data_IF_958120588548
#
_entry.id   IF_958120588548
#
_cell.length_a   1.000
_cell.length_b   1.000
_cell.length_c   1.000
_cell.angle_alpha   90.00
_cell.angle_beta   90.00
_cell.angle_gamma   90.00
#
_symmetry.space_group_name_H-M   'P 1'
#
loop_
_entity.id
_entity.type
_entity.pdbx_description
1 polymer ?
#
# COMPACT_ATOMS: atom_id res chain seq x y z
N UNK A 1 -9.05 16.99 -25.81
CA UNK A 1 -9.83 16.66 -25.69
C UNK A 1 -10.83 15.38 -25.49
N UNK A 2 -11.99 15.11 -26.54
CA UNK A 2 -12.97 14.12 -25.71
C UNK A 2 -12.15 12.52 -25.99
N UNK A 3 -11.38 12.32 -26.76
CA UNK A 3 -10.37 10.99 -26.62
C UNK A 3 -9.86 11.19 -25.30
N UNK A 4 -9.29 12.16 -24.88
CA UNK A 4 -8.85 11.90 -23.41
C UNK A 4 -9.89 11.95 -22.37
N UNK A 5 -10.93 12.66 -22.45
CA UNK A 5 -12.29 12.17 -21.36
C UNK A 5 -12.32 10.66 -21.38
N UNK A 6 -12.76 10.04 -22.78
CA UNK A 6 -13.35 9.40 -22.84
C UNK A 6 -12.10 7.82 -22.29
N UNK A 7 -11.37 8.14 -22.76
CA UNK A 7 -9.96 7.24 -22.00
C UNK A 7 -9.89 7.14 -20.52
N UNK A 8 -9.91 8.64 -20.15
CA UNK A 8 -9.78 8.44 -18.30
C UNK A 8 -11.09 8.18 -17.76
N UNK A 9 -12.49 7.96 -18.32
CA UNK A 9 -13.63 7.58 -18.07
C UNK A 9 -13.38 6.09 -17.76
N UNK A 10 -13.02 5.44 -18.68
CA UNK A 10 -12.63 3.89 -18.99
C UNK A 10 -11.69 3.54 -18.00
N UNK A 11 -10.72 3.88 -17.74
CA UNK A 11 -9.77 4.17 -16.85
C UNK A 11 -10.14 3.98 -15.45
N UNK A 12 -10.74 4.97 -14.93
CA UNK A 12 -11.53 5.17 -13.74
C UNK A 12 -13.36 4.57 -13.69
N UNK A 13 -13.39 3.47 -15.10
CA UNK A 13 -14.35 2.26 -14.82
C UNK A 13 -16.30 3.69 -14.55
N UNK A 14 -15.96 4.42 -15.29
CA UNK A 14 -17.04 5.23 -15.82
C UNK A 14 -17.26 5.56 -16.70
N UNK A 15 -16.98 5.06 -17.53
CA UNK A 15 -17.08 5.19 -19.23
C UNK A 15 -18.69 4.78 -19.32
N UNK A 16 -19.22 3.84 -18.88
CA UNK A 16 -20.92 3.89 -18.80
C UNK A 16 -21.61 4.54 -18.43
N UNK A 17 -21.07 5.51 -17.46
CA UNK A 17 -21.76 6.79 -16.63
C UNK A 17 -22.06 8.09 -16.96
N UNK A 18 -20.79 8.00 -18.21
CA UNK A 18 -20.55 9.35 -19.07
C UNK A 18 -21.67 10.62 -19.56
N UNK A 19 -22.90 10.22 -19.44
CA UNK A 19 -24.18 10.64 -19.79
C UNK A 19 -24.98 11.19 -18.34
N UNK A 20 -24.74 10.42 -17.57
CA UNK A 20 -25.72 10.63 -16.21
C UNK A 20 -24.73 11.77 -15.71
N UNK A 21 -26.08 12.56 -14.83
CA UNK A 21 -25.90 14.14 -14.09
C UNK A 21 -24.88 13.46 -12.97
N UNK A 22 -23.74 14.25 -12.73
CA UNK A 22 -23.07 13.73 -11.52
C UNK A 22 -23.60 13.56 -10.06
N UNK A 23 -24.93 14.65 -9.92
CA UNK A 23 -25.42 14.12 -8.75
C UNK A 23 -25.90 12.68 -8.47
N UNK A 24 -26.04 12.03 -9.79
CA UNK A 24 -27.23 10.80 -9.85
C UNK A 24 -25.95 9.54 -9.50
N UNK A 25 -24.25 9.70 -9.71
CA UNK A 25 -23.29 9.21 -9.30
C UNK A 25 -23.31 9.05 -7.59
N UNK A 26 -23.04 7.57 -7.35
CA UNK A 26 -23.01 7.29 -5.93
C UNK A 26 -21.20 7.59 -5.49
N UNK A 27 -21.20 8.16 -4.11
CA UNK A 27 -20.05 8.53 -3.50
C UNK A 27 -18.92 8.26 -4.02
N UNK A 28 -18.60 6.41 -4.43
CA UNK A 28 -17.42 6.38 -4.93
C UNK A 28 -16.91 6.50 -6.18
N UNK A 29 -18.16 6.61 -7.05
CA UNK A 29 -18.67 7.44 -8.50
C UNK A 29 -18.05 8.72 -8.69
N UNK A 30 -17.94 9.31 -7.96
CA UNK A 30 -18.20 10.72 -7.30
C UNK A 30 -16.68 10.70 -7.54
N UNK A 31 -15.87 10.34 -6.73
CA UNK A 31 -14.93 10.14 -6.22
C UNK A 31 -13.86 9.64 -7.08
N UNK A 32 -14.04 9.10 -8.07
CA UNK A 32 -13.25 8.07 -9.23
C UNK A 32 -13.19 9.14 -10.61
N UNK A 33 -14.52 10.43 -10.35
CA UNK A 33 -14.72 11.20 -11.38
C UNK A 33 -13.93 12.23 -10.98
N UNK A 34 -13.81 13.06 -9.97
CA UNK A 34 -13.16 13.50 -8.88
C UNK A 34 -11.09 13.26 -9.63
N UNK A 35 -11.12 12.56 -9.57
CA UNK A 35 -9.65 11.80 -9.90
C UNK A 35 -9.66 11.87 -11.20
N UNK A 36 -10.52 11.57 -12.16
CA UNK A 36 -10.31 11.47 -13.84
C UNK A 36 -10.33 13.09 -14.00
N UNK A 37 -10.57 13.78 -13.55
CA UNK A 37 -10.83 15.36 -13.78
C UNK A 37 -9.63 15.92 -13.12
N UNK A 38 -9.18 15.74 -11.92
CA UNK A 38 -7.72 15.84 -11.87
C UNK A 38 -6.40 16.08 -12.72
N UNK A 39 -6.69 14.70 -12.89
CA UNK A 39 -5.79 14.22 -13.99
C UNK A 39 -5.89 14.46 -15.33
N UNK A 40 -7.17 15.03 -15.98
CA UNK A 40 -7.25 15.25 -16.95
C UNK A 40 -6.17 16.34 -18.23
N UNK A 41 -5.73 17.38 -17.06
CA UNK A 41 -4.92 18.32 -17.65
C UNK A 41 -3.02 18.23 -18.11
N UNK A 42 -3.17 16.87 -17.40
CA UNK A 42 -1.89 16.58 -17.65
C UNK A 42 -0.76 16.59 -16.40
N UNK A 43 -1.49 17.11 -14.99
CA UNK A 43 -0.56 18.07 -14.05
C UNK A 43 0.99 17.48 -14.03
N UNK A 44 1.70 18.33 -13.27
CA UNK A 44 3.44 17.93 -12.93
C UNK A 44 2.79 17.19 -11.56
N UNK A 45 2.65 17.62 -10.17
CA UNK A 45 2.23 17.24 -9.19
C UNK A 45 0.31 17.25 -9.06
N UNK A 46 -0.04 16.04 -8.33
CA UNK A 46 -1.30 15.65 -8.20
C UNK A 46 -0.95 15.51 -6.37
N UNK A 47 -2.19 16.38 -5.58
CA UNK A 47 -2.69 15.95 -4.37
C UNK A 47 -3.72 15.68 -4.12
N UNK A 48 -4.08 14.05 -3.34
CA UNK A 48 -4.89 13.47 -2.91
C UNK A 48 -5.22 13.35 -1.83
N UNK A 49 -6.45 13.17 -1.62
CA UNK A 49 -6.83 13.02 -0.25
C UNK A 49 -7.56 12.09 0.25
N UNK A 50 -7.22 10.96 0.58
CA UNK A 50 -8.00 9.43 0.41
C UNK A 50 -8.47 8.82 -0.44
N UNK A 51 -7.70 8.77 -1.60
CA UNK A 51 -8.29 8.92 -2.96
C UNK A 51 -8.43 6.95 -3.08
N UNK A 52 -8.56 6.19 -2.13
CA UNK A 52 -9.46 5.14 -2.18
C UNK A 52 -10.39 5.08 -1.40
N UNK A 53 -10.71 5.67 0.11
CA UNK A 53 -11.33 5.73 0.38
C UNK A 53 -12.95 4.92 0.59
N UNK A 54 -13.42 4.90 1.19
CA UNK A 54 -15.13 3.86 0.69
C UNK A 54 -15.45 3.13 -0.64
N UNK A 55 -13.64 2.87 -1.14
CA UNK A 55 -14.15 2.14 -2.48
C UNK A 55 -14.19 0.72 -2.15
N UNK A 56 -14.89 -0.11 -2.94
CA UNK A 56 -14.65 -1.83 -2.80
C UNK A 56 -13.31 -2.01 -3.08
N UNK A 57 -12.55 -3.39 -2.66
CA UNK A 57 -11.52 -3.51 -2.69
C UNK A 57 -10.63 -3.74 -4.32
N UNK A 58 -11.84 -4.11 -5.50
CA UNK A 58 -11.56 -4.15 -6.71
C UNK A 58 -11.29 -3.01 -7.33
N UNK A 59 -12.12 -2.15 -7.51
CA UNK A 59 -11.92 -0.46 -7.57
C UNK A 59 -10.90 0.03 -6.80
N UNK A 60 -9.95 -0.14 -5.51
CA UNK A 60 -9.36 0.01 -4.85
C UNK A 60 -8.19 -0.13 -5.87
N UNK A 61 -8.06 -1.18 -6.08
CA UNK A 61 -6.94 -1.61 -6.82
C UNK A 61 -6.78 -1.06 -7.98
N UNK A 62 -7.61 -1.14 -8.68
CA UNK A 62 -7.89 -0.06 -10.05
C UNK A 62 -7.19 0.96 -10.13
N UNK A 63 -7.53 1.97 -9.07
CA UNK A 63 -7.07 3.16 -8.76
C UNK A 63 -5.48 3.00 -8.41
N UNK A 64 -5.33 1.89 -7.44
CA UNK A 64 -3.60 1.69 -7.26
C UNK A 64 -2.95 1.70 -8.65
N UNK A 65 -3.28 0.87 -9.28
CA UNK A 65 -2.36 1.04 -10.62
C UNK A 65 -2.56 2.02 -11.32
N UNK A 66 -3.65 2.78 -11.73
CA UNK A 66 -3.65 4.05 -12.47
C UNK A 66 -2.34 5.38 -11.89
N UNK A 67 -2.71 5.38 -10.01
CA UNK A 67 -1.81 6.05 -9.94
C UNK A 67 -0.55 5.76 -10.30
N UNK A 68 0.09 4.47 -9.83
CA UNK A 68 1.42 3.88 -10.46
C UNK A 68 2.19 4.11 -11.72
N UNK A 69 0.78 4.02 -12.50
CA UNK A 69 0.97 3.97 -14.37
C UNK A 69 1.36 5.73 -14.54
N UNK A 70 0.87 6.56 -13.42
CA UNK A 70 1.18 8.33 -13.51
C UNK A 70 2.04 8.71 -12.89
N UNK A 71 2.73 8.34 -12.14
CA UNK A 71 3.91 7.79 -11.19
C UNK A 71 4.94 7.49 -12.32
N UNK A 72 4.82 6.89 -12.84
CA UNK A 72 6.07 5.83 -13.80
C UNK A 72 6.21 6.70 -15.02
N UNK A 73 4.96 7.57 -15.26
CA UNK A 73 4.96 8.54 -16.60
C UNK A 73 5.40 9.94 -15.66
N UNK A 74 6.28 10.09 -14.91
CA UNK A 74 6.90 10.98 -14.05
C UNK A 74 5.71 11.89 -13.45
N UNK A 75 4.84 11.58 -13.23
CA UNK A 75 4.06 12.64 -12.59
C UNK A 75 4.79 12.44 -10.52
N UNK A 76 4.80 14.02 -10.10
CA UNK A 76 4.98 13.73 -8.65
C UNK A 76 3.48 13.79 -8.27
N UNK A 77 3.20 12.49 -6.72
CA UNK A 77 2.12 12.11 -6.60
C UNK A 77 2.23 12.61 -4.77
N UNK A 78 1.30 13.44 -4.08
CA UNK A 78 1.46 13.71 -2.77
C UNK A 78 0.03 13.10 -2.45
N UNK A 79 -0.39 12.37 -1.42
CA UNK A 79 -1.59 11.76 -1.11
C UNK A 79 -1.44 11.62 0.58
N UNK A 80 -2.86 12.07 0.76
CA UNK A 80 -3.05 10.98 2.45
C UNK A 80 -3.99 9.81 2.31
N UNK A 81 -3.47 9.52 3.71
CA UNK A 81 -4.57 7.89 3.59
C UNK A 81 -4.13 7.17 5.31
N UNK A 82 -5.13 6.94 5.71
CA UNK A 82 -5.04 6.09 6.51
C UNK A 82 -4.91 5.03 6.77
N UNK A 83 -4.39 4.09 5.22
CA UNK A 83 -4.76 2.86 4.97
C UNK A 83 -2.92 2.52 4.91
N UNK A 84 -2.44 2.00 5.87
CA UNK A 84 -1.05 2.19 5.86
C UNK A 84 -0.33 0.83 4.73
N UNK A 85 -1.20 -0.12 4.53
CA UNK A 85 -1.15 -1.04 3.42
C UNK A 85 -1.05 0.26 2.04
N UNK A 86 -1.77 0.66 1.47
CA UNK A 86 -2.07 1.47 0.73
C UNK A 86 -0.95 2.65 0.52
N UNK A 87 -0.64 3.45 1.32
CA UNK A 87 0.92 4.03 2.05
C UNK A 87 2.18 3.17 1.13
N UNK A 88 2.46 1.37 1.78
CA UNK A 88 3.36 0.85 1.68
C UNK A 88 3.35 0.51 0.43
N UNK A 89 2.09 0.50 -0.44
CA UNK A 89 2.30 0.23 -1.82
C UNK A 89 2.50 1.15 -3.00
N UNK A 90 1.87 2.40 -2.71
CA UNK A 90 1.82 3.33 -3.69
C UNK A 90 3.51 4.32 -3.46
N UNK A 91 3.37 4.66 -2.03
CA UNK A 91 4.76 5.80 -1.55
C UNK A 91 5.87 5.16 -1.96
N UNK A 92 6.74 5.98 -2.21
CA UNK A 92 8.49 5.96 -2.16
C UNK A 92 8.93 6.29 -0.61
N UNK A 93 8.42 7.46 -0.40
CA UNK A 93 8.37 8.05 0.89
C UNK A 93 6.99 8.15 1.69
N UNK A 94 6.53 7.89 2.78
CA UNK A 94 5.83 7.85 3.71
C UNK A 94 6.42 8.99 5.25
N UNK A 95 5.60 9.98 5.40
CA UNK A 95 5.64 10.78 6.57
C UNK A 95 4.24 10.48 7.78
N UNK A 96 5.08 9.98 8.96
CA UNK A 96 3.80 9.16 9.98
C UNK A 96 3.60 10.56 10.76
N UNK A 97 2.41 11.02 10.94
CA UNK A 97 1.67 12.03 11.72
C UNK A 97 0.90 11.59 12.78
N UNK A 98 1.52 12.34 13.64
CA UNK A 98 0.81 12.33 15.03
C UNK A 98 0.87 13.47 15.56
N UNK A 99 0.05 14.21 16.51
CA UNK A 99 -0.90 15.03 17.00
C UNK A 99 -0.14 16.35 16.48
N UNK A 100 -0.31 16.23 14.99
CA UNK A 100 0.02 17.57 14.06
C UNK A 100 1.75 17.81 13.31
N UNK A 101 2.54 16.72 14.30
CA UNK A 101 3.39 16.92 13.93
C UNK A 101 4.22 15.79 13.26
N UNK A 102 5.27 15.53 12.45
CA UNK A 102 5.67 14.82 11.70
C UNK A 102 6.43 13.61 13.05
N UNK A 103 6.15 12.58 13.35
CA UNK A 103 6.70 11.50 14.02
C UNK A 103 8.18 10.45 13.57
N UNK A 104 7.47 10.43 12.39
CA UNK A 104 8.37 9.51 11.62
C UNK A 104 8.35 9.90 9.61
N UNK A 105 9.87 9.91 9.21
CA UNK A 105 9.77 10.24 8.00
C UNK A 105 10.65 9.21 7.54
N UNK A 106 10.37 8.39 5.90
CA UNK A 106 11.75 7.52 5.24
C UNK A 106 10.85 6.88 4.51
N UNK A 107 11.44 5.75 4.06
CA UNK A 107 10.79 5.34 2.77
C UNK A 107 9.67 4.13 3.72
N UNK A 108 9.05 3.32 3.48
CA UNK A 108 8.22 2.32 4.01
C UNK A 108 8.78 1.20 4.63
N UNK A 109 9.65 0.34 3.70
CA UNK A 109 10.73 -0.19 4.07
C UNK A 109 11.54 0.13 4.80
N UNK A 110 12.54 0.94 5.03
CA UNK A 110 12.93 1.59 6.29
C UNK A 110 12.62 1.86 7.30
N UNK A 111 11.62 2.08 7.44
CA UNK A 111 11.13 2.47 8.68
C UNK A 111 10.15 1.01 9.10
N UNK A 112 10.27 0.39 8.46
CA UNK A 112 9.64 -1.36 9.10
C UNK A 112 10.81 -1.92 9.82
N UNK A 113 12.02 -1.65 9.15
CA UNK A 113 13.57 -2.23 8.98
C UNK A 113 14.18 -1.55 10.56
N UNK A 114 14.11 -0.23 10.35
CA UNK A 114 14.36 0.23 11.47
C UNK A 114 13.48 -0.04 13.04
N UNK A 115 12.07 -0.41 12.92
CA UNK A 115 11.09 -0.90 13.83
C UNK A 115 11.25 -2.28 14.10
N UNK A 116 12.03 -3.17 13.29
CA UNK A 116 12.32 -4.61 13.37
C UNK A 116 13.17 -4.51 14.59
N UNK A 117 12.58 -4.81 15.87
CA UNK A 117 14.15 -4.50 16.91
C UNK A 117 13.91 -6.36 17.57
N UNK A 118 12.89 -7.19 16.92
CA UNK A 118 12.90 -8.51 17.20
C UNK A 118 13.04 -9.68 16.11
N UNK A 119 13.72 -9.78 15.64
CA UNK A 119 13.89 -10.75 14.15
C UNK A 119 13.65 -11.85 14.21
N UNK A 120 11.91 -11.93 13.84
CA UNK A 120 11.21 -13.07 13.98
C UNK A 120 11.67 -13.93 12.31
N UNK A 121 11.17 -15.34 12.80
CA UNK A 121 11.07 -16.02 11.41
C UNK A 121 9.99 -17.35 11.55
N UNK A 122 8.88 -16.95 11.09
CA UNK A 122 8.28 -18.13 10.65
C UNK A 122 8.27 -19.39 9.77
N UNK A 123 8.45 -20.23 9.68
CA UNK A 123 8.88 -21.81 9.29
C UNK A 123 7.75 -22.58 9.44
N UNK A 124 7.40 -22.93 7.65
CA UNK A 124 6.38 -23.96 7.56
C UNK A 124 7.49 -25.22 7.59
N UNK A 125 7.05 -26.50 7.79
CA UNK A 125 7.13 -27.44 7.75
C UNK A 125 6.50 -28.89 6.51
N UNK A 126 7.38 -29.22 6.18
CA UNK A 126 6.74 -29.73 4.81
C UNK A 126 5.61 -30.92 5.21
N UNK A 127 5.22 -31.15 6.76
CA UNK A 127 4.80 -32.02 7.62
C UNK A 127 3.49 -31.84 8.43
N UNK A 128 2.88 -30.37 8.12
CA UNK A 128 1.96 -29.29 8.92
C UNK A 128 2.64 -29.32 10.51
N UNK A 129 3.68 -28.36 10.37
CA UNK A 129 4.39 -27.65 11.35
C UNK A 129 4.50 -26.40 11.03
N UNK A 130 4.67 -25.72 12.32
CA UNK A 130 4.91 -24.10 12.09
C UNK A 130 5.51 -23.85 13.92
N UNK A 131 6.70 -23.40 13.18
CA UNK A 131 7.43 -22.64 14.21
C UNK A 131 7.99 -21.26 14.24
N UNK A 132 7.81 -20.02 14.69
CA UNK A 132 8.51 -18.88 15.00
C UNK A 132 9.11 -18.90 15.67
N UNK A 133 10.73 -18.71 14.89
CA UNK A 133 11.99 -18.67 15.32
C UNK A 133 12.84 -17.42 15.59
N UNK A 134 13.10 -17.44 16.61
CA UNK A 134 13.98 -16.06 16.95
C UNK A 134 15.67 -16.18 16.47
N UNK A 135 16.17 -14.83 16.56
CA UNK A 135 17.55 -14.64 16.09
C UNK A 135 18.53 -15.25 17.32
N UNK A 136 17.74 -16.16 18.11
CA UNK A 136 18.72 -16.75 19.23
C UNK A 136 19.05 -17.57 19.05
N UNK A 137 20.72 -18.03 19.83
CA UNK A 137 21.67 -18.88 19.18
C UNK A 137 20.54 -20.18 19.47
N UNK A 138 19.92 -20.58 20.22
CA UNK A 138 19.66 -22.07 20.25
C UNK A 138 18.14 -21.87 19.04
N UNK A 139 17.19 -21.07 18.52
CA UNK A 139 16.61 -21.21 17.97
C UNK A 139 17.37 -21.03 16.11
N UNK A 140 18.44 -20.67 16.07
CA UNK A 140 19.06 -20.65 14.81
C UNK A 140 20.10 -21.88 14.95
N UNK A 141 20.22 -22.44 15.38
CA UNK A 141 20.59 -23.94 15.26
C UNK A 141 19.45 -25.04 15.08
N UNK A 142 18.25 -24.51 15.47
CA UNK A 142 17.29 -25.46 15.01
C UNK A 142 16.96 -25.32 13.43
N UNK A 143 16.75 -24.00 13.76
CA UNK A 143 16.46 -23.96 11.63
C UNK A 143 17.73 -24.16 11.04
N UNK A 144 19.11 -24.44 11.36
CA UNK A 144 19.81 -25.02 10.65
C UNK A 144 19.69 -26.83 10.66
N UNK A 145 19.27 -27.53 11.73
CA UNK A 145 18.96 -28.65 11.42
C UNK A 145 17.85 -28.67 10.79
N UNK A 146 16.97 -28.54 10.48
CA UNK A 146 15.67 -28.27 10.06
C UNK A 146 15.68 -28.21 8.43
N UNK A 147 16.56 -27.35 8.34
CA UNK A 147 17.33 -26.63 6.56
C UNK A 147 18.13 -28.51 6.31
N UNK A 148 19.30 -28.62 7.12
CA UNK A 148 19.77 -29.75 6.89
C UNK A 148 19.13 -31.18 6.49
N UNK A 149 18.33 -31.29 7.34
CA UNK A 149 17.40 -32.52 7.75
C UNK A 149 15.89 -32.41 6.50
N UNK A 150 16.02 -31.28 5.31
CA UNK A 150 15.44 -30.64 4.08
C UNK A 150 13.66 -30.97 4.88
N UNK A 151 13.26 -30.58 6.29
CA UNK A 151 12.11 -30.91 6.79
C UNK A 151 11.46 -29.45 6.62
N UNK A 152 11.78 -28.26 5.98
CA UNK A 152 11.38 -26.71 5.57
C UNK A 152 10.68 -26.79 4.61
N UNK A 153 9.31 -26.31 4.72
CA UNK A 153 9.01 -25.59 3.12
C UNK A 153 8.45 -24.47 2.70
N UNK A 154 8.99 -23.54 3.73
CA UNK A 154 8.79 -22.38 3.46
C UNK A 154 9.69 -21.57 4.69
N UNK A 155 10.52 -20.27 4.52
CA UNK A 155 10.78 -19.42 5.61
C UNK A 155 10.37 -18.28 5.32
N UNK A 156 9.40 -17.21 6.24
CA UNK A 156 9.33 -16.05 6.08
C UNK A 156 9.80 -15.18 6.79
N UNK A 157 10.13 -14.00 6.52
CA UNK A 157 10.78 -12.95 7.55
C UNK A 157 9.25 -12.08 8.41
N UNK A 158 10.00 -11.88 9.58
CA UNK A 158 8.03 -11.57 9.96
C UNK A 158 8.67 -10.51 10.97
N UNK A 159 8.96 -9.15 9.80
CA UNK A 159 9.06 -7.54 9.53
C UNK A 159 7.73 -7.27 9.44
N UNK A 160 8.02 -6.28 11.01
CA UNK A 160 6.78 -5.20 10.89
C UNK A 160 6.28 -4.27 9.83
N UNK A 161 4.79 -4.33 9.94
CA UNK A 161 4.20 -3.69 9.07
C UNK A 161 4.04 -1.99 9.47
N UNK A 162 3.90 -1.34 7.88
CA UNK A 162 3.60 0.36 8.66
C UNK A 162 2.95 0.60 9.27
N UNK A 163 1.86 -0.61 9.45
CA UNK A 163 0.78 -0.44 11.13
C UNK A 163 1.60 -0.37 12.21
N UNK A 164 2.17 -1.22 12.32
CA UNK A 164 2.79 -1.55 13.72
C UNK A 164 3.59 -0.37 13.99
N UNK A 165 4.37 -0.10 12.76
CA UNK A 165 5.59 0.90 12.92
C UNK A 165 4.30 2.43 13.57
N UNK A 166 3.48 2.60 13.01
CA UNK A 166 2.55 3.50 13.21
C UNK A 166 1.98 3.66 14.70
N UNK A 167 1.66 2.26 15.30
CA UNK A 167 0.96 2.22 16.26
C UNK A 167 2.54 2.29 17.61
N UNK A 168 3.17 2.04 17.43
CA UNK A 168 4.62 1.76 17.63
C UNK A 168 5.20 3.40 18.54
N UNK A 169 4.67 4.28 17.56
CA UNK A 169 5.06 5.79 17.37
C UNK A 169 4.19 6.52 17.88
N UNK A 170 2.95 5.99 17.71
CA UNK A 170 1.70 7.30 18.15
C UNK A 170 1.01 6.51 19.66
N UNK A 171 1.43 5.30 20.48
CA UNK A 171 0.74 4.71 21.32
C UNK A 171 1.87 5.09 22.31
#
# INVERSE_FOLDING_TARGET
>A
PKERIDYLLNRVGLYEHKNKLASQLSKGQKQRLVLARSILHNPKVLFLDEPTSGLDPSTALEIHKLLLELKESGMSIFLTTHNMEEATKLCDHVALLNDGKIVEYGTPKDLCIKYNTDKKYKVTLVNDGEYVLTSSINDIKTLINLINEGKIETIHSCEPTLEHVFIKVTG
#
